data_IF_645033728511
#
_entry.id   IF_645033728511
#
_cell.length_a   1.000
_cell.length_b   1.000
_cell.length_c   1.000
_cell.angle_alpha   90.00
_cell.angle_beta   90.00
_cell.angle_gamma   90.00
#
_symmetry.space_group_name_H-M   'P 1'
#
loop_
_entity.id
_entity.type
_entity.pdbx_description
1 polymer ?
#
# COMPACT_ATOMS: atom_id res chain seq x y z
N UNK A 1 13.05 9.87 28.85
CA UNK A 1 12.11 10.14 27.68
C UNK A 1 11.42 9.75 26.58
N UNK A 2 11.72 8.91 26.33
CA UNK A 2 11.20 8.26 25.04
C UNK A 2 10.08 7.21 25.55
N UNK A 3 9.84 6.38 26.55
CA UNK A 3 9.11 5.59 27.59
C UNK A 3 7.69 6.21 27.68
N UNK A 4 8.15 7.94 28.04
CA UNK A 4 6.69 8.60 28.21
C UNK A 4 5.71 8.79 27.10
N UNK A 5 6.32 9.32 26.02
CA UNK A 5 5.72 9.43 24.78
C UNK A 5 4.34 8.56 24.53
N UNK A 6 5.41 6.95 24.18
CA UNK A 6 3.93 6.15 24.17
C UNK A 6 3.05 5.48 24.83
N UNK A 7 3.19 5.68 25.69
CA UNK A 7 2.22 5.36 27.09
C UNK A 7 0.71 6.51 26.68
N UNK A 8 1.38 7.80 26.53
CA UNK A 8 0.51 9.50 26.63
C UNK A 8 -0.04 8.69 24.86
N UNK A 9 0.46 8.40 24.15
CA UNK A 9 0.01 7.96 22.69
C UNK A 9 -1.07 6.60 22.52
N UNK A 10 -1.19 5.97 23.77
CA UNK A 10 -1.89 4.90 23.53
C UNK A 10 -3.29 5.35 23.88
N UNK A 11 -3.65 6.78 24.60
CA UNK A 11 -4.82 7.27 24.89
C UNK A 11 -5.24 8.29 23.95
N UNK A 12 -4.32 9.07 22.73
CA UNK A 12 -4.76 9.44 22.02
C UNK A 12 -4.77 8.96 20.34
N UNK A 13 -6.34 8.78 19.69
CA UNK A 13 -6.17 8.39 18.66
C UNK A 13 -5.44 8.61 17.48
N UNK A 14 -4.02 8.30 17.73
CA UNK A 14 -3.28 9.27 16.37
C UNK A 14 -3.18 7.68 15.83
N UNK A 15 -3.54 8.06 13.94
CA UNK A 15 -3.90 7.07 12.60
C UNK A 15 -2.21 6.22 13.17
N UNK A 16 -1.35 6.70 13.30
CA UNK A 16 -0.15 6.56 12.92
C UNK A 16 0.33 5.39 14.19
N UNK A 17 -0.21 5.43 15.26
CA UNK A 17 0.61 4.07 16.34
C UNK A 17 -0.38 3.11 16.20
N UNK A 18 -0.07 1.78 15.70
CA UNK A 18 -0.46 0.92 15.34
C UNK A 18 -1.35 0.35 14.18
N UNK A 19 -1.13 1.08 13.42
CA UNK A 19 -1.57 1.16 11.55
C UNK A 19 -0.52 0.63 10.66
N UNK A 20 -0.37 0.17 10.13
CA UNK A 20 1.05 -0.69 8.55
C UNK A 20 -0.35 -0.21 7.56
N UNK A 21 0.43 0.09 6.47
CA UNK A 21 0.20 0.49 5.39
C UNK A 21 0.15 -0.92 4.33
N UNK A 22 -1.04 -1.06 4.07
CA UNK A 22 -0.96 -1.98 2.96
C UNK A 22 -1.25 -1.74 1.72
N UNK A 23 -1.49 -2.31 0.43
CA UNK A 23 -2.31 -1.89 -1.20
C UNK A 23 -4.02 -1.73 -1.11
N UNK A 24 -4.54 -2.53 0.34
CA UNK A 24 -6.06 -2.26 0.50
C UNK A 24 -6.50 -0.78 1.16
N UNK A 25 -5.00 -0.57 1.61
CA UNK A 25 -5.22 0.68 3.00
C UNK A 25 -4.87 0.81 3.59
N UNK A 26 -5.06 0.71 4.92
CA UNK A 26 -4.39 0.83 6.40
C UNK A 26 -5.35 -0.44 7.12
N UNK A 27 -4.24 -1.06 7.88
CA UNK A 27 -4.71 -2.21 8.81
C UNK A 27 -3.93 -1.90 10.43
N UNK A 28 -5.21 -1.60 10.96
CA UNK A 28 -5.17 -1.53 12.12
C UNK A 28 -5.20 -2.34 13.27
N UNK A 29 -3.54 -2.92 13.73
CA UNK A 29 -3.32 -3.69 14.53
C UNK A 29 -3.96 -3.93 15.99
N UNK A 30 -4.49 -2.97 16.31
CA UNK A 30 -5.04 -3.10 17.50
C UNK A 30 -5.74 -3.64 17.48
N UNK A 31 -6.78 -3.95 16.59
CA UNK A 31 -8.04 -4.88 16.44
C UNK A 31 -7.90 -6.36 16.74
N UNK A 32 -8.99 -7.04 17.91
CA UNK A 32 -8.81 -8.08 18.23
C UNK A 32 -9.36 -9.02 16.90
N UNK A 33 -9.27 -8.55 15.41
CA UNK A 33 -9.77 -9.42 14.71
C UNK A 33 -8.17 -10.13 14.80
N UNK A 34 -7.14 -9.29 14.78
CA UNK A 34 -5.73 -9.84 14.09
C UNK A 34 -5.17 -11.38 15.18
N UNK A 35 -5.82 -10.99 16.62
CA UNK A 35 -5.38 -11.73 17.84
C UNK A 35 -5.25 -13.20 17.49
N UNK A 36 -5.48 -13.85 16.28
CA UNK A 36 -5.12 -15.19 15.96
C UNK A 36 -4.99 -15.35 14.18
N UNK A 37 -4.56 -14.47 14.08
CA UNK A 37 -3.98 -14.15 12.36
C UNK A 37 -2.23 -14.37 12.48
N UNK A 38 -2.16 -15.30 11.59
CA UNK A 38 -0.75 -16.26 11.81
C UNK A 38 -0.04 -15.40 10.39
N UNK A 39 -0.77 -14.42 9.18
CA UNK A 39 -0.32 -14.17 8.18
C UNK A 39 0.54 -13.33 8.33
N UNK A 40 1.36 -12.65 7.69
CA UNK A 40 2.39 -11.60 7.42
C UNK A 40 1.19 -10.40 7.34
N UNK A 41 1.72 -9.11 7.47
CA UNK A 41 0.94 -8.14 7.48
C UNK A 41 0.75 -8.17 5.92
N UNK A 42 2.14 -8.23 5.00
CA UNK A 42 1.50 -8.26 3.28
C UNK A 42 2.57 -9.42 3.08
N UNK A 43 2.14 -9.98 1.93
CA UNK A 43 3.17 -11.28 1.49
C UNK A 43 4.20 -11.01 0.32
N UNK A 44 3.86 -9.95 -0.33
CA UNK A 44 5.07 -9.43 -1.12
C UNK A 44 5.86 -8.50 -0.92
N UNK A 45 5.38 -8.07 0.42
CA UNK A 45 6.87 -7.25 1.16
C UNK A 45 8.03 -8.01 1.99
N UNK A 46 8.82 -7.58 1.18
CA UNK A 46 10.27 -8.07 1.49
C UNK A 46 10.84 -7.57 2.83
N UNK A 47 10.49 -6.73 3.59
CA UNK A 47 11.00 -6.11 4.62
C UNK A 47 11.04 -7.53 6.09
N UNK A 48 12.15 -6.73 6.39
CA UNK A 48 12.25 -8.16 8.09
C UNK A 48 11.39 -8.01 9.14
N UNK A 49 10.26 -7.09 9.34
CA UNK A 49 8.69 -7.45 9.51
C UNK A 49 8.27 -7.96 9.27
N UNK A 50 7.64 -8.15 7.82
CA UNK A 50 7.04 -8.87 7.53
C UNK A 50 7.42 -10.76 7.04
N UNK A 51 9.12 -10.57 7.20
CA UNK A 51 9.31 -12.02 7.05
C UNK A 51 9.53 -12.50 8.29
N UNK A 52 9.15 -12.37 9.58
CA UNK A 52 9.92 -13.36 10.82
C UNK A 52 8.16 -12.67 12.07
N UNK A 53 7.51 -12.05 11.67
CA UNK A 53 6.51 -11.35 12.38
C UNK A 53 4.94 -11.84 11.88
N UNK A 54 4.31 -12.43 12.44
CA UNK A 54 2.90 -12.59 12.21
C UNK A 54 2.15 -11.11 12.95
N UNK A 55 0.87 -11.18 11.80
CA UNK A 55 -0.35 -9.88 12.61
C UNK A 55 -0.59 -9.95 14.00
N UNK A 56 -0.38 -11.50 14.12
CA UNK A 56 -1.08 -12.18 15.62
C UNK A 56 -0.02 -11.43 16.63
N UNK A 57 1.01 -11.43 16.18
CA UNK A 57 2.36 -11.51 17.50
C UNK A 57 2.09 -9.81 17.37
N UNK A 58 2.50 -9.16 16.26
CA UNK A 58 2.24 -7.83 16.01
C UNK A 58 1.27 -7.16 16.97
N UNK A 59 0.01 -7.95 16.90
CA UNK A 59 -1.11 -7.40 18.04
C UNK A 59 -0.84 -7.29 19.26
N UNK A 60 0.05 -8.62 19.89
CA UNK A 60 0.39 -8.70 21.17
C UNK A 60 0.99 -7.64 21.42
N UNK A 61 2.48 -7.31 20.90
CA UNK A 61 3.37 -6.04 21.13
C UNK A 61 3.01 -5.06 20.64
N UNK A 62 2.58 -4.22 19.79
CA UNK A 62 1.59 -3.37 19.60
C UNK A 62 0.70 -2.73 20.83
N UNK A 63 0.01 -3.40 21.60
CA UNK A 63 -0.55 -3.69 22.81
C UNK A 63 0.39 -3.38 24.12
N UNK A 64 1.18 -3.89 24.12
CA UNK A 64 1.86 -4.14 25.27
C UNK A 64 3.27 -3.22 25.58
N UNK A 65 3.89 -3.23 24.23
CA UNK A 65 5.35 -2.30 24.25
C UNK A 65 5.58 -1.11 23.24
N UNK A 66 6.66 -0.48 23.14
CA UNK A 66 7.03 0.42 22.01
C UNK A 66 7.87 -0.05 20.80
N UNK A 67 8.34 -1.27 21.33
CA UNK A 67 9.03 -1.88 20.11
C UNK A 67 7.93 -2.62 18.94
N UNK A 68 7.14 -2.68 19.54
CA UNK A 68 5.50 -2.85 18.31
C UNK A 68 5.56 -1.44 17.12
N UNK A 69 6.00 -0.53 17.18
CA UNK A 69 6.16 1.11 17.16
C UNK A 69 7.01 1.16 15.60
N UNK A 70 8.23 0.66 16.73
CA UNK A 70 9.56 0.79 15.31
C UNK A 70 9.15 -0.18 14.36
N UNK A 71 8.49 -1.56 14.73
CA UNK A 71 8.54 -2.83 13.70
C UNK A 71 7.42 -2.47 12.45
N UNK A 72 6.38 -1.62 13.08
CA UNK A 72 5.36 -0.91 12.49
C UNK A 72 6.21 0.19 11.32
N UNK A 73 6.91 0.80 11.96
CA UNK A 73 7.65 1.93 10.98
C UNK A 73 8.78 1.38 9.84
N UNK A 74 9.24 0.31 10.42
CA UNK A 74 10.22 -0.82 9.57
C UNK A 74 9.42 -1.09 7.89
N UNK A 75 8.15 -1.59 8.31
CA UNK A 75 7.23 -1.76 7.57
C UNK A 75 6.55 -1.06 6.42
N UNK A 76 6.19 0.05 7.14
CA UNK A 76 5.30 1.24 6.49
C UNK A 76 6.69 2.08 5.35
N UNK A 77 7.52 2.41 6.23
CA UNK A 77 8.92 2.40 5.23
C UNK A 77 9.03 1.93 4.34
N UNK A 78 9.65 0.63 4.29
CA UNK A 78 9.33 -0.36 3.40
C UNK A 78 8.32 -0.10 2.07
N UNK A 79 7.38 -0.25 2.70
CA UNK A 79 6.35 -0.31 2.00
C UNK A 79 6.02 1.14 0.64
N UNK A 80 6.60 2.10 1.61
CA UNK A 80 6.48 3.61 0.85
C UNK A 80 7.14 3.29 0.04
N UNK A 81 8.48 2.86 0.57
CA UNK A 81 9.75 2.36 -0.68
C UNK A 81 9.29 2.34 -1.61
N UNK A 82 8.59 0.74 -1.51
CA UNK A 82 8.30 -0.02 -2.54
C UNK A 82 7.44 0.56 -3.59
N UNK A 83 6.70 1.25 -3.62
CA UNK A 83 5.46 1.88 -3.70
C UNK A 83 5.90 3.31 -4.96
N UNK A 84 7.03 3.39 -4.24
CA UNK A 84 7.84 4.83 -5.00
C UNK A 84 8.38 3.97 -6.11
N UNK A 85 9.42 2.97 -6.07
CA UNK A 85 9.78 2.15 -6.70
C UNK A 85 8.60 1.56 -8.03
N UNK A 86 7.78 1.45 -7.61
CA UNK A 86 6.60 0.93 -8.50
C UNK A 86 6.09 2.23 -9.16
N UNK A 87 5.74 3.42 -8.73
CA UNK A 87 5.13 4.51 -9.20
C UNK A 87 7.12 5.13 -10.49
N UNK A 88 7.76 4.91 -9.99
CA UNK A 88 8.48 5.31 -11.01
C UNK A 88 8.74 4.59 -12.14
N UNK A 89 8.64 3.15 -12.00
CA UNK A 89 9.12 2.31 -13.12
C UNK A 89 7.58 2.41 -14.32
N UNK A 90 6.75 2.82 -13.31
CA UNK A 90 5.41 3.47 -14.20
C UNK A 90 5.86 3.92 -14.95
N UNK A 91 6.49 4.99 -14.29
CA UNK A 91 6.76 6.74 -14.94
C UNK A 91 7.90 6.28 -16.16
N UNK A 92 8.66 5.55 -16.08
CA UNK A 92 9.32 5.25 -16.84
C UNK A 92 8.69 4.46 -18.41
N UNK A 93 8.33 3.51 -17.91
CA UNK A 93 7.39 3.09 -18.87
C UNK A 93 6.69 3.95 -19.34
N UNK A 94 5.95 4.36 -18.98
CA UNK A 94 4.69 6.10 -19.61
C UNK A 94 5.80 6.79 -21.00
N UNK A 95 7.15 7.30 -20.35
CA UNK A 95 8.07 8.04 -21.12
C UNK A 95 8.50 7.76 -22.26
N UNK A 96 9.05 6.28 -21.92
CA UNK A 96 9.40 5.34 -23.31
C UNK A 96 8.26 5.07 -24.23
N UNK A 97 7.35 4.94 -23.78
CA UNK A 97 5.88 5.31 -24.33
C UNK A 97 5.81 6.32 -25.66
N UNK A 98 5.75 7.44 -24.66
CA UNK A 98 5.79 8.51 -25.53
C UNK A 98 6.72 8.65 -26.36
N UNK A 99 7.88 8.10 -26.18
CA UNK A 99 8.84 8.27 -26.94
C UNK A 99 9.10 7.87 -28.26
N UNK A 100 8.22 6.30 -28.36
CA UNK A 100 7.94 5.86 -29.10
C UNK A 100 6.80 5.59 -30.34
N UNK A 101 6.11 6.72 -29.62
CA UNK A 101 4.92 7.52 -30.02
C UNK A 101 3.72 6.51 -29.99
N UNK A 102 3.76 5.35 -28.87
CA UNK A 102 2.77 3.86 -28.76
C UNK A 102 1.92 4.43 -27.53
N UNK A 103 1.56 5.67 -27.25
CA UNK A 103 0.94 5.95 -25.84
C UNK A 103 -0.49 5.79 -25.72
N UNK A 104 -1.20 5.58 -26.24
CA UNK A 104 -2.38 4.80 -26.73
C UNK A 104 -2.48 3.55 -26.67
N UNK A 105 -1.79 2.93 -26.94
CA UNK A 105 -1.53 1.26 -26.50
C UNK A 105 -1.12 0.91 -25.24
N UNK A 106 -0.37 1.78 -24.93
CA UNK A 106 0.11 1.95 -23.01
C UNK A 106 -1.27 1.71 -22.35
N UNK A 107 -2.04 2.73 -22.71
CA UNK A 107 -2.91 3.04 -21.79
C UNK A 107 -3.77 1.71 -21.53
N UNK A 108 -4.13 1.68 -23.37
CA UNK A 108 -5.01 0.47 -23.26
C UNK A 108 -4.91 -0.96 -22.74
N UNK A 109 -3.32 -1.37 -22.60
CA UNK A 109 -3.27 -2.08 -21.87
C UNK A 109 -2.96 -2.49 -20.43
N UNK A 110 -2.81 -1.14 -19.97
CA UNK A 110 -2.97 -0.99 -18.46
C UNK A 110 -4.18 -0.76 -17.89
N UNK A 111 -5.38 -0.71 -19.12
CA UNK A 111 -6.64 -0.32 -18.06
C UNK A 111 -6.89 -2.00 -18.62
N UNK A 112 -6.45 -2.70 -19.11
CA UNK A 112 -7.21 -4.82 -19.29
C UNK A 112 -6.24 -4.89 -17.71
N UNK A 113 -5.46 -4.46 -17.59
CA UNK A 113 -4.59 -4.98 -16.67
C UNK A 113 -5.44 -4.27 -15.16
N UNK A 114 -5.39 -2.88 -15.19
CA UNK A 114 -6.58 -2.45 -13.72
C UNK A 114 -7.89 -3.17 -13.89
N UNK A 115 -8.55 -3.22 -14.73
CA UNK A 115 -9.82 -3.75 -15.01
C UNK A 115 -9.90 -4.99 -15.71
N UNK A 116 -9.66 -6.30 -15.22
CA UNK A 116 -9.86 -7.42 -16.24
C UNK A 116 -10.97 -7.73 -16.99
N UNK A 117 -12.22 -7.23 -15.83
CA UNK A 117 -13.97 -7.23 -16.17
C UNK A 117 -14.41 -6.16 -17.18
N UNK A 118 -13.25 -5.29 -17.80
CA UNK A 118 -13.14 -4.07 -18.21
C UNK A 118 -14.39 -3.05 -18.05
N UNK A 119 -15.04 -3.21 -16.60
CA UNK A 119 -16.09 -2.16 -16.66
C UNK A 119 -15.34 -0.86 -16.13
N UNK A 120 -15.23 0.18 -17.30
CA UNK A 120 -14.62 1.11 -17.29
C UNK A 120 -15.49 2.58 -16.13
N UNK A 121 -15.23 2.66 -14.91
CA UNK A 121 -15.83 3.91 -14.48
C UNK A 121 -15.67 5.10 -15.48
N UNK A 122 -17.48 6.07 -15.99
CA UNK A 122 -17.50 6.74 -16.90
C UNK A 122 -16.49 8.34 -16.89
N UNK A 123 -16.01 8.36 -15.52
CA UNK A 123 -14.94 8.90 -15.41
C UNK A 123 -13.80 9.11 -16.21
N UNK A 124 -13.21 7.88 -16.26
CA UNK A 124 -11.92 7.36 -17.33
C UNK A 124 -12.49 7.14 -18.51
N UNK A 125 -13.39 7.12 -19.15
CA UNK A 125 -13.67 7.58 -20.51
C UNK A 125 -14.09 8.51 -21.24
N UNK A 126 -14.66 9.50 -20.18
CA UNK A 126 -14.75 11.24 -20.58
C UNK A 126 -12.95 11.52 -20.76
N UNK A 127 -12.45 11.11 -19.65
CA UNK A 127 -10.80 11.94 -19.44
C UNK A 127 -10.39 11.37 -20.62
N UNK A 128 -10.09 10.57 -21.23
CA UNK A 128 -9.35 9.63 -22.37
C UNK A 128 -9.75 9.71 -23.72
N UNK A 129 -11.12 9.69 -23.80
CA UNK A 129 -11.89 10.97 -24.69
C UNK A 129 -11.51 12.13 -25.40
N UNK A 130 -11.22 13.07 -23.89
CA UNK A 130 -10.93 13.94 -24.26
C UNK A 130 -9.12 14.34 -24.35
N UNK A 131 -8.17 13.20 -24.60
CA UNK A 131 -7.27 13.50 -25.48
C UNK A 131 -7.32 12.15 -27.02
N UNK A 132 -8.09 11.74 -27.42
CA UNK A 132 -8.40 10.86 -28.26
C UNK A 132 -7.78 9.92 -28.44
N UNK A 133 -7.82 8.78 -27.03
CA UNK A 133 -7.58 7.88 -26.31
C UNK A 133 -9.45 6.98 -26.76
N UNK A 134 -9.78 6.12 -27.46
CA UNK A 134 -10.36 5.49 -27.01
C UNK A 134 -10.35 4.06 -26.71
N UNK A 135 -11.00 3.88 -25.98
CA UNK A 135 -10.78 2.17 -25.00
C UNK A 135 -11.51 1.54 -25.59
N UNK A 136 -11.17 0.47 -26.38
CA UNK A 136 -12.26 -1.26 -27.12
C UNK A 136 -12.85 -1.34 -25.38
N UNK A 137 -14.22 -0.89 -25.60
CA UNK A 137 -15.10 -1.83 -24.89
C UNK A 137 -15.60 -2.89 -24.93
#
# INVERSE_FOLDING_TARGET
MAIAVCRAATQLENPRFGCALVNTGQLNLKRKIYVQDFQPIDSDCVCSTCKRYTKAYLHSIVTMETVGCHLLTVHNVAYQASMILVLLRLMKSIQESIKKQEFPEFVQKFMEVLYPDKKYPQWIIDSLASVNIELNL
#
